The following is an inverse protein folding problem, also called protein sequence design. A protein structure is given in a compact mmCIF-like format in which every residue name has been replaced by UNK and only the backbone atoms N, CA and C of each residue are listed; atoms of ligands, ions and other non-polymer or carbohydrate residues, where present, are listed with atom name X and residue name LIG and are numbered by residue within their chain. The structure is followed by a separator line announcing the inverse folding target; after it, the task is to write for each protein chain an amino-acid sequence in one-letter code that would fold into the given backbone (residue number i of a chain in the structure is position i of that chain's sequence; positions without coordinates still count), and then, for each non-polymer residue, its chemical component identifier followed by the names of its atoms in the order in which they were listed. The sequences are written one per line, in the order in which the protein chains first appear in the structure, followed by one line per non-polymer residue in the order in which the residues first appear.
data_IF_120087778810
#
_entry.id   IF_120087778810
#
_cell.length_a   1.000
_cell.length_b   1.000
_cell.length_c   1.000
_cell.angle_alpha   90.00
_cell.angle_beta   90.00
_cell.angle_gamma   90.00
#
_symmetry.space_group_name_H-M   'P 1'
#
loop_
_entity.id
_entity.type
_entity.pdbx_description
1 polymer ?
#
# COMPACT_ATOMS: atom_id res chain seq x y z
N UNK A 1 29.43 24.64 23.16
CA UNK A 1 27.66 24.12 23.20
C UNK A 1 27.54 23.70 21.93
N UNK A 2 27.59 22.42 21.82
CA UNK A 2 27.09 21.81 20.03
C UNK A 2 26.12 21.89 20.46
N UNK A 3 25.18 22.30 19.52
CA UNK A 3 23.81 22.05 19.38
C UNK A 3 23.14 20.65 18.11
N UNK A 4 23.67 19.61 18.81
CA UNK A 4 23.36 18.36 17.99
C UNK A 4 21.70 18.57 17.47
N UNK A 5 21.60 19.02 16.13
CA UNK A 5 20.60 18.80 15.35
C UNK A 5 20.98 17.02 15.18
N UNK A 6 20.50 16.50 16.09
CA UNK A 6 20.18 15.06 15.42
C UNK A 6 18.97 15.57 14.68
N UNK A 7 19.68 15.21 12.99
CA UNK A 7 18.42 15.04 12.24
C UNK A 7 17.72 14.08 12.97
N UNK A 8 16.44 14.07 13.23
CA UNK A 8 15.22 12.94 13.59
C UNK A 8 15.41 12.37 12.52
N UNK A 9 15.69 10.97 12.14
CA UNK A 9 14.77 10.30 11.48
C UNK A 9 14.18 10.56 11.50
N UNK A 10 13.23 10.68 10.18
CA UNK A 10 11.63 10.71 10.51
C UNK A 10 11.25 9.43 10.44
N UNK A 11 10.90 9.07 11.74
CA UNK A 11 10.09 7.54 12.20
C UNK A 11 9.15 8.34 11.96
N UNK A 12 8.48 7.51 10.62
CA UNK A 12 7.29 7.66 10.43
C UNK A 12 6.42 7.14 11.15
N UNK A 13 5.16 7.60 11.82
CA UNK A 13 4.40 7.21 13.20
C UNK A 13 3.38 7.36 12.19
N UNK A 14 2.86 5.51 12.19
CA UNK A 14 2.53 4.99 11.13
C UNK A 14 0.98 4.92 11.28
N UNK A 15 0.62 5.32 12.41
CA UNK A 15 -0.98 5.08 13.17
C UNK A 15 -1.36 6.25 12.76
N UNK A 16 -0.86 7.48 13.16
CA UNK A 16 -1.09 9.24 13.28
C UNK A 16 -1.05 8.95 11.43
N UNK A 17 -0.14 8.65 10.77
CA UNK A 17 -0.24 8.91 9.04
C UNK A 17 -1.70 8.25 8.74
N UNK A 18 -1.84 6.81 8.81
CA UNK A 18 -3.12 6.32 8.20
C UNK A 18 -4.39 7.09 8.80
N UNK A 19 -4.35 7.46 9.99
CA UNK A 19 -5.61 8.45 9.92
C UNK A 19 -5.58 9.56 9.49
N UNK A 20 -4.83 9.88 8.67
CA UNK A 20 -4.12 11.27 7.56
C UNK A 20 -4.14 12.32 8.38
N UNK A 21 -3.06 12.63 9.84
CA UNK A 21 -2.80 13.50 10.83
C UNK A 21 -1.51 13.81 10.79
N UNK A 22 -0.63 12.51 10.33
CA UNK A 22 1.14 12.67 10.51
C UNK A 22 1.78 12.27 9.47
N UNK A 23 2.88 13.27 8.59
CA UNK A 23 3.38 13.12 7.52
C UNK A 23 4.00 11.65 7.44
N UNK A 24 4.98 11.22 6.46
CA UNK A 24 5.75 10.14 5.93
C UNK A 24 6.67 10.33 6.18
N UNK A 25 7.76 10.06 5.88
CA UNK A 25 9.86 10.11 5.81
C UNK A 25 9.66 11.44 4.60
N UNK A 26 8.97 11.58 3.93
CA UNK A 26 8.91 12.71 3.17
C UNK A 26 8.30 14.20 3.18
N UNK A 27 7.56 13.89 4.62
CA UNK A 27 6.60 15.02 4.77
C UNK A 27 5.26 15.50 4.19
N UNK A 28 4.56 13.87 3.39
CA UNK A 28 3.33 14.39 2.81
C UNK A 28 2.45 13.19 3.44
N UNK A 29 1.38 13.83 3.79
CA UNK A 29 0.48 13.35 4.52
C UNK A 29 -0.39 12.30 3.36
N UNK A 30 -1.60 11.52 3.97
CA UNK A 30 -1.89 10.31 2.82
C UNK A 30 -3.08 11.03 1.85
N UNK A 31 -3.19 12.57 2.42
CA UNK A 31 -4.26 13.07 1.29
C UNK A 31 -3.48 13.30 0.25
N UNK A 32 -2.08 13.68 0.32
CA UNK A 32 -1.50 14.06 -0.63
C UNK A 32 -1.33 13.12 -1.57
N UNK A 33 -0.43 11.43 -1.04
CA UNK A 33 -0.21 10.44 -2.02
C UNK A 33 -1.40 10.07 -3.03
N UNK A 34 -2.61 10.19 -2.62
CA UNK A 34 -4.29 9.85 -2.86
C UNK A 34 -4.89 10.79 -3.88
N UNK A 35 -3.62 12.42 -4.28
CA UNK A 35 -3.62 13.17 -5.25
C UNK A 35 -2.55 13.54 -6.36
N UNK A 36 -2.00 12.24 -6.55
CA UNK A 36 -0.89 12.09 -7.05
C UNK A 36 -1.57 11.92 -8.69
N UNK A 37 -0.73 12.28 -9.60
CA UNK A 37 -1.33 11.79 -11.01
C UNK A 37 -1.06 10.40 -11.28
N UNK A 38 -1.53 9.68 -12.23
CA UNK A 38 -1.01 8.19 -12.49
C UNK A 38 0.45 8.35 -12.63
N UNK A 39 0.90 8.93 -13.58
CA UNK A 39 2.34 9.09 -14.07
C UNK A 39 3.20 9.12 -12.40
N UNK A 40 2.68 10.05 -11.70
CA UNK A 40 3.75 10.18 -10.23
C UNK A 40 3.33 8.91 -9.63
N UNK A 41 2.19 8.37 -9.42
CA UNK A 41 1.85 7.04 -8.99
C UNK A 41 3.19 6.15 -9.97
N UNK A 42 3.09 6.24 -10.81
CA UNK A 42 4.19 4.94 -11.38
C UNK A 42 5.43 5.19 -11.54
N UNK A 43 5.50 6.71 -11.12
CA UNK A 43 7.38 6.80 -11.06
C UNK A 43 7.80 6.68 -9.70
N UNK A 44 7.15 6.97 -8.52
CA UNK A 44 7.37 7.01 -7.07
C UNK A 44 7.43 5.76 -6.68
N UNK A 45 8.01 5.49 -5.77
CA UNK A 45 8.31 3.88 -5.25
C UNK A 45 8.14 3.79 -4.06
N UNK A 46 8.13 4.84 -3.41
CA UNK A 46 8.29 4.83 -1.80
C UNK A 46 7.32 5.11 -1.27
N UNK A 47 5.73 4.83 -1.60
CA UNK A 47 4.74 5.36 -1.00
C UNK A 47 3.65 4.38 -0.77
N UNK A 48 3.44 3.29 -1.38
CA UNK A 48 2.90 2.04 -1.20
C UNK A 48 2.77 1.31 -0.30
N UNK A 49 4.10 1.27 0.42
CA UNK A 49 4.37 1.04 1.70
C UNK A 49 3.89 1.36 2.93
N UNK A 50 3.65 2.37 2.80
CA UNK A 50 2.99 3.43 3.46
C UNK A 50 1.63 3.90 4.03
N UNK A 51 1.20 3.39 2.56
CA UNK A 51 -0.35 3.53 2.15
C UNK A 51 -0.76 1.76 2.72
N UNK A 52 -0.30 1.24 2.94
CA UNK A 52 -0.07 -0.33 3.00
C UNK A 52 0.55 -1.21 3.35
N UNK A 53 1.20 -0.84 4.94
CA UNK A 53 1.84 -1.37 5.58
C UNK A 53 1.85 -2.96 5.76
N UNK A 54 2.71 -3.24 6.55
CA UNK A 54 2.67 -4.26 6.98
C UNK A 54 3.77 -4.78 8.33
N UNK A 55 3.94 -5.94 9.07
CA UNK A 55 4.67 -6.06 9.92
C UNK A 55 5.40 -7.00 9.22
N UNK A 56 6.07 -7.10 7.83
CA UNK A 56 7.59 -7.51 8.11
C UNK A 56 8.26 -6.58 7.63
N UNK A 57 9.50 -6.51 7.21
CA UNK A 57 10.40 -5.50 6.30
C UNK A 57 10.22 -5.21 4.92
N UNK A 58 9.88 -4.53 4.37
CA UNK A 58 9.75 -4.26 2.79
C UNK A 58 11.42 -4.37 2.38
N UNK A 59 11.04 -5.46 1.33
CA UNK A 59 12.22 -5.78 0.39
C UNK A 59 12.44 -5.24 -0.42
N UNK A 60 11.89 -3.94 -0.84
CA UNK A 60 12.38 -3.19 -1.71
C UNK A 60 12.52 -1.76 -1.17
N UNK A 61 12.31 -1.11 0.12
CA UNK A 61 12.67 0.31 0.27
C UNK A 61 12.86 -0.09 1.53
N UNK A 62 13.87 0.67 1.97
CA UNK A 62 14.50 0.58 3.47
C UNK A 62 13.83 1.47 4.11
N UNK A 63 13.63 1.58 5.46
CA UNK A 63 13.14 2.09 6.49
C UNK A 63 11.49 2.44 6.12
N UNK A 64 10.78 1.24 5.23
CA UNK A 64 9.46 1.13 5.42
C UNK A 64 8.92 0.80 6.48
N UNK A 65 7.91 1.27 7.04
CA UNK A 65 7.37 1.27 8.40
C UNK A 65 7.23 -0.68 8.43
N UNK A 66 7.08 -1.02 9.53
CA UNK A 66 6.91 -2.21 10.06
C UNK A 66 6.12 -2.16 11.27
N UNK A 67 4.80 -2.61 11.20
CA UNK A 67 3.60 -2.78 12.21
C UNK A 67 4.20 -3.39 13.05
N UNK A 68 3.77 -2.96 14.64
CA UNK A 68 4.07 -3.48 15.86
C UNK A 68 2.43 -4.23 16.01
N UNK A 69 2.09 -5.20 16.97
CA UNK A 69 0.75 -5.81 17.71
C UNK A 69 0.16 -4.34 17.91
N UNK A 70 0.62 -3.71 18.49
CA UNK A 70 0.03 -2.29 19.02
C UNK A 70 -0.92 -1.90 17.92
N UNK A 71 0.38 -1.23 16.85
CA UNK A 71 0.05 -0.57 15.55
C UNK A 71 -1.07 -1.10 14.82
N UNK A 72 -1.05 -2.99 14.72
CA UNK A 72 -2.06 -3.45 14.25
C UNK A 72 -3.45 -3.13 14.90
N UNK A 73 -3.68 -3.13 16.08
CA UNK A 73 -4.95 -3.06 17.13
C UNK A 73 -5.67 -1.77 17.35
N UNK A 74 -4.68 -0.83 17.46
CA UNK A 74 -5.08 0.81 17.25
C UNK A 74 -5.65 1.27 15.69
N UNK A 75 -4.97 0.54 14.18
CA UNK A 75 -5.55 0.84 13.25
C UNK A 75 -6.92 0.11 12.71
N UNK A 76 -6.89 -0.93 13.39
CA UNK A 76 -7.85 -1.51 13.36
C UNK A 76 -9.07 -1.27 13.99
N UNK A 77 -9.01 -0.28 15.03
CA UNK A 77 -10.19 0.13 16.53
C UNK A 77 -10.28 1.30 15.50
N UNK A 78 -9.65 2.11 14.35
CA UNK A 78 -9.85 3.27 14.20
C UNK A 78 -10.54 3.45 12.92
N UNK A 79 -11.88 4.36 12.68
CA UNK A 79 -12.48 4.54 12.36
C UNK A 79 -11.92 5.36 10.98
N UNK A 80 -11.36 6.23 11.38
CA UNK A 80 -10.26 7.07 10.64
C UNK A 80 -9.25 6.17 9.46
N UNK A 81 -8.62 5.80 10.37
CA UNK A 81 -7.47 4.56 9.42
C UNK A 81 -8.29 3.32 8.53
N UNK A 82 -9.50 2.78 9.47
CA UNK A 82 -10.21 1.96 8.36
C UNK A 82 -10.64 2.63 6.69
N UNK A 83 -11.22 3.96 7.12
CA UNK A 83 -11.79 4.96 6.25
C UNK A 83 -10.49 5.51 5.56
N UNK A 84 -9.57 5.81 5.52
CA UNK A 84 -8.85 5.76 4.53
C UNK A 84 -7.63 4.67 4.16
N UNK A 85 -8.17 3.40 4.35
CA UNK A 85 -7.83 2.11 3.83
C UNK A 85 -8.27 1.59 3.00
N UNK A 86 -9.52 2.34 2.99
CA UNK A 86 -11.14 1.50 2.10
C UNK A 86 -10.50 2.67 0.78
N UNK A 87 -10.00 3.96 1.27
CA UNK A 87 -10.05 4.87 0.17
C UNK A 87 -8.91 4.55 -0.53
N UNK A 88 -7.86 4.28 -0.22
CA UNK A 88 -6.61 4.30 -0.77
C UNK A 88 -6.60 2.81 -1.70
N UNK A 89 -7.33 1.76 -1.24
CA UNK A 89 -7.71 0.81 -2.33
C UNK A 89 -8.60 1.07 -3.21
N UNK A 90 -9.12 1.49 -2.84
CA UNK A 90 -9.79 2.46 -4.00
C UNK A 90 -9.65 3.23 -5.01
N UNK A 91 -8.48 4.30 -4.68
CA UNK A 91 -7.68 5.19 -5.20
C UNK A 91 -6.61 3.69 -6.47
N UNK A 92 -6.03 2.97 -5.47
CA UNK A 92 -5.18 2.17 -6.06
C UNK A 92 -5.57 1.28 -7.88
N UNK A 93 -7.50 0.88 -7.45
CA UNK A 93 -8.07 0.11 -8.27
C UNK A 93 -7.92 0.96 -9.25
N UNK A 94 -8.39 2.10 -9.39
CA UNK A 94 -8.91 2.93 -10.04
C UNK A 94 -7.39 3.31 -11.20
N UNK A 95 -6.55 3.14 -10.89
CA UNK A 95 -5.17 3.26 -11.43
C UNK A 95 -4.97 2.26 -12.16
N UNK A 96 -4.90 1.02 -11.34
CA UNK A 96 -4.46 0.10 -12.28
C UNK A 96 -5.79 -0.17 -13.25
N UNK A 97 -6.80 0.40 -13.14
CA UNK A 97 -7.89 0.07 -13.77
C UNK A 97 -7.83 1.16 -15.11
N UNK A 98 -6.73 2.39 -14.97
CA UNK A 98 -6.90 2.86 -15.96
C UNK A 98 -5.02 2.86 -16.84
N UNK A 99 -4.55 2.08 -16.27
CA UNK A 99 -3.25 1.98 -17.00
C UNK A 99 -2.83 0.78 -16.38
N UNK A 100 -3.50 0.16 -17.21
CA UNK A 100 -2.88 -1.52 -17.95
C UNK A 100 -1.98 -2.07 -18.32
N UNK A 101 -0.73 -1.53 -18.64
CA UNK A 101 0.83 -1.80 -18.95
C UNK A 101 1.09 -2.70 -18.02
N UNK A 102 0.17 -3.07 -16.54
CA UNK A 102 0.78 -4.38 -15.58
C UNK A 102 0.15 -5.39 -15.92
N UNK A 103 -0.49 -5.72 -16.94
CA UNK A 103 -1.09 -6.83 -17.84
C UNK A 103 0.12 -7.33 -18.78
N UNK A 104 0.81 -7.57 -18.03
CA UNK A 104 2.12 -8.46 -18.62
C UNK A 104 2.73 -9.33 -17.95
N UNK A 105 3.69 -10.55 -18.17
CA UNK A 105 4.25 -11.32 -17.12
C UNK A 105 5.26 -10.77 -16.34
N UNK A 106 5.66 -9.48 -16.27
CA UNK A 106 6.65 -9.27 -15.22
C UNK A 106 6.19 -7.62 -15.49
N UNK A 107 6.00 -7.22 -14.04
CA UNK A 107 5.80 -5.32 -13.76
C UNK A 107 5.67 -5.44 -12.25
N UNK A 108 6.18 -4.12 -12.22
CA UNK A 108 6.24 -3.59 -10.49
C UNK A 108 5.21 -3.55 -9.58
N UNK A 109 3.88 -3.61 -10.54
CA UNK A 109 2.67 -3.17 -9.58
C UNK A 109 2.29 -4.51 -9.45
N UNK A 110 2.97 -5.92 -10.30
CA UNK A 110 2.21 -6.88 -9.61
C UNK A 110 2.81 -7.50 -8.02
N UNK A 111 4.12 -6.83 -7.58
CA UNK A 111 4.64 -6.56 -6.01
C UNK A 111 3.50 -5.75 -5.15
N UNK A 112 3.16 -4.56 -6.03
CA UNK A 112 2.20 -3.64 -5.10
C UNK A 112 0.79 -4.39 -4.84
N UNK A 113 0.33 -5.07 -6.31
CA UNK A 113 -1.18 -5.80 -5.75
C UNK A 113 -0.83 -6.66 -4.37
N UNK A 114 0.16 -7.31 -4.70
CA UNK A 114 0.41 -8.32 -2.67
C UNK A 114 0.25 -7.87 -2.13
N UNK A 115 0.64 -6.41 -2.02
CA UNK A 115 1.26 -6.09 -0.89
C UNK A 115 -0.11 -5.33 -0.82
N UNK A 116 -1.11 -4.94 -1.12
CA UNK A 116 -2.50 -4.09 -0.59
C UNK A 116 -3.27 -5.51 -0.59
N UNK A 117 -3.18 -6.76 -0.67
CA UNK A 117 -3.58 -7.54 -0.52
C UNK A 117 -3.70 -7.91 0.96
N UNK A 118 -2.24 -8.23 1.25
CA UNK A 118 -1.86 -8.94 2.40
C UNK A 118 -2.13 -7.91 3.56
N UNK A 119 -1.76 -6.45 3.29
CA UNK A 119 -2.42 -4.97 4.15
C UNK A 119 -3.64 -5.15 4.46
N UNK A 120 -4.95 -5.02 3.66
CA UNK A 120 -5.88 -5.02 3.87
C UNK A 120 -6.41 -6.41 4.43
N UNK A 121 -5.92 -7.55 4.62
CA UNK A 121 -6.36 -8.72 5.06
C UNK A 121 -5.76 -8.56 6.40
N UNK A 122 -4.22 -7.95 6.89
CA UNK A 122 -4.17 -7.59 7.99
C UNK A 122 -4.61 -6.31 8.77
N UNK A 123 -4.92 -5.34 8.40
CA UNK A 123 -5.37 -4.67 9.08
C UNK A 123 -7.08 -3.81 8.82
N UNK A 124 -7.48 -4.34 7.60
CA UNK A 124 -8.95 -3.94 7.45
C UNK A 124 -9.82 -5.37 7.46
N UNK A 125 -9.77 -6.52 6.78
CA UNK A 125 -10.56 -7.95 6.80
C UNK A 125 -10.17 -8.67 6.07
N UNK A 126 -10.76 -10.06 5.79
CA UNK A 126 -10.82 -11.08 4.83
C UNK A 126 -11.60 -10.29 3.70
N UNK A 127 -12.88 -9.77 3.50
CA UNK A 127 -13.24 -9.41 2.85
C UNK A 127 -12.63 -8.51 1.84
N UNK A 128 -12.26 -7.55 2.84
CA UNK A 128 -11.84 -6.45 2.03
C UNK A 128 -10.54 -6.56 1.35
N UNK A 129 -10.08 -7.72 1.43
CA UNK A 129 -8.45 -8.26 0.93
C UNK A 129 -9.36 -8.70 -0.27
N UNK A 130 -10.13 -9.72 -0.43
CA UNK A 130 -10.86 -10.82 -1.33
C UNK A 130 -11.21 -9.90 -2.10
N UNK A 131 -12.39 -8.67 -1.67
CA UNK A 131 -13.12 -7.47 -2.65
C UNK A 131 -12.24 -7.05 -3.42
N UNK A 132 -11.08 -6.95 -2.97
CA UNK A 132 -9.58 -5.88 -3.76
C UNK A 132 -9.01 -6.82 -4.65
N UNK A 133 -8.95 -8.50 -4.56
CA UNK A 133 -8.08 -9.21 -5.22
C UNK A 133 -9.20 -9.63 -6.28
N UNK A 134 -10.59 -9.41 -5.88
CA UNK A 134 -11.19 -10.28 -7.31
C UNK A 134 -11.55 -8.79 -8.51
N UNK A 135 -11.86 -7.62 -7.91
CA UNK A 135 -11.47 -6.70 -8.95
C UNK A 135 -10.20 -6.82 -9.77
N UNK A 136 -9.01 -7.22 -9.08
CA UNK A 136 -7.97 -7.10 -9.76
C UNK A 136 -8.08 -8.08 -10.83
N UNK A 137 -8.64 -9.17 -10.50
CA UNK A 137 -9.08 -10.95 -11.64
C UNK A 137 -10.30 -10.32 -12.56
N UNK A 138 -11.01 -9.32 -12.22
CA UNK A 138 -12.10 -8.64 -12.85
C UNK A 138 -11.03 -7.81 -13.94
N UNK A 139 -10.08 -7.42 -13.57
CA UNK A 139 -9.96 -6.29 -14.66
C UNK A 139 -8.89 -7.04 -15.78
N UNK A 140 -8.10 -8.32 -15.08
CA UNK A 140 -7.36 -9.30 -15.95
C UNK A 140 -8.46 -9.99 -17.28
N UNK A 141 -9.20 -10.53 -16.89
CA UNK A 141 -10.50 -11.28 -17.17
C UNK A 141 -10.13 -12.61 -18.35
N UNK A 142 -9.92 -12.28 -19.20
CA UNK A 142 -9.21 -13.59 -19.98
C UNK A 142 -7.49 -13.42 -20.60
N UNK A 143 -7.26 -12.04 -19.74
CA UNK A 143 -5.63 -12.13 -19.99
C UNK A 143 -5.14 -12.64 -18.69
N UNK A 144 -5.83 -12.99 -17.90
CA UNK A 144 -5.26 -13.64 -16.99
C UNK A 144 -3.50 -14.13 -16.90
N UNK A 145 -3.94 -15.30 -17.97
CA UNK A 145 -2.32 -16.13 -18.07
C UNK A 145 -1.49 -15.12 -18.63
N UNK A 146 -1.65 -13.87 -18.98
CA UNK A 146 -0.40 -13.41 -19.34
C UNK A 146 0.36 -12.67 -18.46
N UNK A 147 -0.25 -12.53 -16.79
CA UNK A 147 0.28 -12.66 -15.48
C UNK A 147 1.24 -14.00 -15.22
N UNK A 148 2.53 -13.67 -15.03
CA UNK A 148 3.73 -14.60 -14.46
C UNK A 148 2.57 -15.68 -13.22
N UNK A 149 2.91 -17.26 -13.39
CA UNK A 149 2.18 -17.75 -12.79
C UNK A 149 2.61 -17.38 -11.05
N UNK A 150 4.06 -16.97 -11.18
CA UNK A 150 4.43 -17.03 -9.41
C UNK A 150 3.59 -15.61 -8.83
N UNK A 151 3.52 -14.99 -9.93
CA UNK A 151 2.62 -13.52 -8.96
C UNK A 151 1.57 -14.06 -9.02
N UNK A 152 0.50 -14.72 -9.42
CA UNK A 152 -0.95 -14.87 -9.71
C UNK A 152 -1.13 -15.35 -8.13
N UNK A 153 0.26 -16.52 -7.83
CA UNK A 153 0.21 -17.68 -6.70
C UNK A 153 0.76 -16.60 -5.54
N UNK A 154 1.39 -15.79 -5.53
CA UNK A 154 1.16 -14.67 -4.44
C UNK A 154 0.37 -13.83 -4.19
N UNK A 155 -0.62 -13.24 -5.40
CA UNK A 155 -1.85 -12.91 -4.90
C UNK A 155 -3.11 -13.66 -4.27
N UNK A 156 -2.68 -15.35 -4.62
CA UNK A 156 -3.86 -16.11 -4.32
C UNK A 156 -3.66 -16.29 -2.75
N UNK A 157 -2.88 -16.60 -2.22
CA UNK A 157 -1.96 -16.86 -0.54
C UNK A 157 -1.60 -15.46 0.35
N UNK A 158 -1.90 -14.00 -0.32
CA UNK A 158 -1.47 -13.39 0.41
C UNK A 158 -3.34 -12.74 1.16
#
# INVERSE_FOLDING_TARGET
SGIFWQRSCNVIEIFGFLEGKTPDHRGRILAMLLQQTDHQAEATHDYIQCLFPLDEPSRSVNGAPVLTELDIDEIKESILAQGNLAKSASWFLGFLERNQHWVTKYDHNHLRITRVIKSLRLLASDKAADEFKDKVFGYLGDDLNLIDPKARSFWNSA
#
